data_IF_839405939398
#
_entry.id   IF_839405939398
#
_cell.length_a   1.000
_cell.length_b   1.000
_cell.length_c   1.000
_cell.angle_alpha   90.00
_cell.angle_beta   90.00
_cell.angle_gamma   90.00
#
_symmetry.space_group_name_H-M   'P 1'
#
loop_
_entity.id
_entity.type
_entity.pdbx_description
1 polymer ?
#
# COMPACT_ATOMS: atom_id res chain seq x y z
N UNK A 1 -0.25 39.16 57.67
CA UNK A 1 -1.17 38.51 57.04
C UNK A 1 -0.55 38.64 55.25
N UNK A 2 0.03 37.03 54.79
CA UNK A 2 0.41 37.11 54.31
C UNK A 2 -0.20 35.98 53.12
N UNK A 3 -0.65 36.76 51.69
CA UNK A 3 -1.65 35.59 50.99
C UNK A 3 -0.25 35.29 50.15
N UNK A 4 -1.15 33.63 50.69
CA UNK A 4 -0.17 32.96 49.58
C UNK A 4 -1.32 32.60 48.30
N UNK A 5 -0.42 33.37 46.63
CA UNK A 5 -1.45 32.81 45.78
C UNK A 5 -0.89 31.97 44.70
N UNK A 6 -2.17 30.84 45.29
CA UNK A 6 -1.35 29.66 44.33
C UNK A 6 -2.36 29.46 42.79
N UNK A 7 -0.61 29.20 42.29
CA UNK A 7 -0.86 29.51 40.58
C UNK A 7 -1.26 27.91 40.11
N UNK A 8 -2.29 27.32 39.82
CA UNK A 8 -2.96 26.35 39.24
C UNK A 8 -2.20 26.28 37.49
N UNK A 9 -1.06 25.40 37.43
CA UNK A 9 -0.31 25.57 36.14
C UNK A 9 -1.30 24.17 35.31
N UNK A 10 -2.67 24.58 34.61
CA UNK A 10 -2.95 23.44 34.36
C UNK A 10 -2.81 22.98 32.79
N UNK A 11 -2.15 21.61 33.30
CA UNK A 11 -1.51 20.94 32.04
C UNK A 11 -2.49 20.48 31.13
N UNK A 12 -2.77 21.69 30.16
CA UNK A 12 -3.66 20.03 28.74
C UNK A 12 -2.98 19.20 28.06
N UNK A 13 -3.19 18.17 28.63
CA UNK A 13 -2.48 16.72 27.55
C UNK A 13 -3.36 16.52 26.21
N UNK A 14 -2.80 17.71 25.03
CA UNK A 14 -2.92 16.79 23.64
C UNK A 14 -3.04 16.03 23.61
N UNK A 15 -3.86 14.99 23.72
CA UNK A 15 -3.53 13.44 23.13
C UNK A 15 -3.79 13.56 21.87
N UNK A 16 -2.45 13.59 21.13
CA UNK A 16 -2.86 13.14 19.97
C UNK A 16 -2.65 11.64 19.87
N UNK A 17 -4.04 11.22 19.14
CA UNK A 17 -4.43 10.14 19.07
C UNK A 17 -3.68 10.19 17.71
N UNK A 18 -2.64 9.52 17.51
CA UNK A 18 -2.46 8.42 16.57
C UNK A 18 -3.34 7.18 16.24
N UNK A 19 -3.99 7.73 15.21
CA UNK A 19 -4.86 6.45 15.21
C UNK A 19 -4.27 5.66 14.47
N UNK A 20 -4.83 4.21 15.15
CA UNK A 20 -3.82 3.03 14.76
C UNK A 20 -4.86 2.46 13.43
N UNK A 21 -3.56 2.94 12.42
CA UNK A 21 -4.17 2.01 11.28
C UNK A 21 -4.47 0.78 11.30
N UNK A 22 -6.05 0.65 10.98
CA UNK A 22 -6.36 -0.74 11.35
C UNK A 22 -5.37 -1.48 10.08
N UNK A 23 -4.97 -3.07 10.30
CA UNK A 23 -4.04 -3.58 9.43
C UNK A 23 -5.10 -5.21 10.04
N UNK A 24 -5.42 -5.54 8.71
CA UNK A 24 -6.42 -6.82 8.65
C UNK A 24 -5.27 -8.17 8.03
N UNK A 25 -5.04 -8.84 8.46
CA UNK A 25 -4.18 -9.97 8.44
C UNK A 25 -4.77 -11.37 8.87
N UNK A 26 -4.08 -12.53 8.44
CA UNK A 26 -4.59 -14.02 9.43
C UNK A 26 -3.37 -14.25 9.97
N UNK A 27 -3.58 -15.21 10.81
CA UNK A 27 -1.91 -16.10 11.36
C UNK A 27 -1.19 -16.07 10.81
N UNK A 28 -2.07 -17.15 9.59
CA UNK A 28 -1.28 -17.58 8.56
C UNK A 28 -0.60 -16.62 7.36
N UNK A 29 -0.91 -15.57 7.36
CA UNK A 29 -0.20 -14.84 6.70
C UNK A 29 1.05 -13.96 7.03
N UNK A 30 0.99 -13.73 8.30
CA UNK A 30 1.83 -13.26 9.10
C UNK A 30 3.29 -14.56 9.37
N UNK A 31 2.68 -15.75 9.40
CA UNK A 31 3.53 -16.78 9.23
C UNK A 31 4.33 -17.27 8.36
N UNK A 32 3.23 -16.88 7.27
CA UNK A 32 4.07 -17.27 5.53
C UNK A 32 5.42 -15.85 5.14
N UNK A 33 4.93 -14.54 5.55
CA UNK A 33 5.84 -13.99 5.61
C UNK A 33 7.05 -14.00 6.46
N UNK A 34 7.12 -14.62 7.19
CA UNK A 34 8.26 -14.88 8.40
C UNK A 34 8.86 -16.22 7.68
N UNK A 35 8.02 -17.02 7.29
CA UNK A 35 9.10 -18.17 6.55
C UNK A 35 9.88 -17.65 4.89
N UNK A 36 9.50 -16.77 4.56
CA UNK A 36 9.56 -16.39 3.17
C UNK A 36 11.06 -15.16 3.71
N UNK A 37 10.84 -14.36 4.56
CA UNK A 37 12.09 -13.41 5.22
C UNK A 37 13.22 -14.62 5.72
N UNK A 38 12.75 -15.67 6.27
CA UNK A 38 14.02 -16.45 7.05
C UNK A 38 14.79 -17.28 5.63
N UNK A 39 14.07 -17.09 4.83
CA UNK A 39 14.89 -17.73 3.46
C UNK A 39 15.25 -17.09 2.71
N UNK A 40 15.18 -15.65 3.24
CA UNK A 40 16.45 -14.76 2.65
C UNK A 40 17.12 -14.67 3.28
N UNK A 41 17.39 -14.89 4.69
CA UNK A 41 18.40 -14.54 5.18
C UNK A 41 19.87 -15.44 5.09
N UNK A 42 19.50 -16.71 4.18
CA UNK A 42 20.23 -17.43 3.51
C UNK A 42 20.81 -17.30 2.28
N UNK A 43 20.27 -15.80 1.64
CA UNK A 43 20.46 -15.74 0.34
C UNK A 43 21.39 -14.91 0.35
N UNK A 44 22.78 -15.01 -0.99
CA UNK A 44 24.03 -14.57 -0.92
C UNK A 44 23.60 -13.22 -1.79
N UNK A 45 22.40 -13.28 -2.63
CA UNK A 45 22.06 -12.73 -3.87
C UNK A 45 21.83 -10.82 -3.14
N UNK A 46 22.98 -10.25 -4.22
CA UNK A 46 22.45 -8.59 -4.12
C UNK A 46 22.20 -8.22 -4.99
N UNK A 47 21.78 -9.01 -5.96
CA UNK A 47 20.55 -8.61 -7.56
C UNK A 47 19.34 -8.63 -6.96
N UNK A 48 18.71 -7.36 -7.18
CA UNK A 48 16.96 -6.96 -6.76
C UNK A 48 16.28 -8.04 -7.79
N UNK A 49 16.19 -8.56 -9.08
CA UNK A 49 15.31 -9.09 -9.53
C UNK A 49 15.76 -10.62 -9.46
N UNK A 50 17.20 -11.05 -9.14
CA UNK A 50 16.97 -12.48 -8.21
C UNK A 50 16.29 -12.53 -7.56
N UNK A 51 16.41 -11.61 -6.17
CA UNK A 51 15.34 -11.34 -5.15
C UNK A 51 13.86 -11.78 -5.14
N UNK A 52 13.84 -10.86 -6.08
CA UNK A 52 12.19 -10.71 -6.56
C UNK A 52 11.54 -11.95 -7.18
N UNK A 53 12.52 -12.77 -8.02
CA UNK A 53 12.08 -14.02 -8.76
C UNK A 53 12.34 -15.17 -7.31
N UNK A 54 12.81 -15.03 -6.49
CA UNK A 54 13.26 -16.02 -5.46
C UNK A 54 11.92 -15.84 -4.54
N UNK A 55 11.33 -14.23 -4.02
CA UNK A 55 10.05 -14.15 -3.64
C UNK A 55 9.34 -14.65 -4.15
N UNK A 56 8.77 -14.25 -5.28
CA UNK A 56 7.85 -14.77 -6.38
C UNK A 56 7.43 -16.01 -6.51
N UNK A 57 8.45 -17.15 -5.94
CA UNK A 57 8.44 -18.97 -6.30
C UNK A 57 7.78 -19.11 -4.79
N UNK A 58 7.76 -18.29 -3.42
CA UNK A 58 6.64 -18.99 -2.72
C UNK A 58 5.20 -18.66 -2.79
N UNK A 59 4.30 -17.71 -4.21
CA UNK A 59 3.37 -17.75 -4.34
C UNK A 59 3.23 -18.55 -5.53
N UNK A 60 3.49 -19.65 -6.36
CA UNK A 60 3.53 -20.41 -7.03
C UNK A 60 2.47 -21.54 -6.38
N UNK A 61 1.53 -21.36 -7.52
CA UNK A 61 0.13 -22.64 -7.06
C UNK A 61 -0.85 -22.07 -6.32
N UNK A 62 -0.65 -20.48 -5.55
CA UNK A 62 -1.44 -20.01 -4.86
C UNK A 62 -2.63 -19.49 -5.73
N UNK A 63 -4.19 -19.60 -5.23
CA UNK A 63 -5.42 -19.25 -5.99
C UNK A 63 -5.26 -17.87 -6.24
N UNK A 64 -5.64 -17.53 -7.98
CA UNK A 64 -5.84 -16.29 -7.75
C UNK A 64 -7.62 -15.89 -7.50
N UNK A 65 -7.61 -14.33 -6.98
CA UNK A 65 -8.87 -13.93 -6.44
C UNK A 65 -8.60 -12.88 -6.75
N UNK A 66 -9.75 -12.12 -7.05
CA UNK A 66 -9.69 -10.47 -7.25
C UNK A 66 -10.26 -9.73 -5.93
N UNK A 67 -10.45 -8.80 -6.19
CA UNK A 67 -11.00 -8.07 -5.32
C UNK A 67 -10.71 -8.31 -3.18
N UNK A 68 -9.42 -8.69 -3.19
CA UNK A 68 -9.58 -9.35 -1.69
C UNK A 68 -9.30 -7.74 -0.50
N UNK A 69 -9.33 -6.57 -1.68
CA UNK A 69 -9.00 -5.59 -0.60
C UNK A 69 -10.23 -4.94 -0.24
N UNK A 70 -11.15 -5.35 -1.16
CA UNK A 70 -12.44 -4.28 -0.66
C UNK A 70 -13.13 -4.64 0.97
N UNK A 71 -13.19 -3.96 1.42
CA UNK A 71 -13.99 -4.04 2.99
C UNK A 71 -14.12 -2.08 3.15
N UNK A 72 -15.01 -2.09 4.08
CA UNK A 72 -15.24 -0.72 4.94
C UNK A 72 -15.38 -1.00 6.19
N UNK A 73 -14.55 0.04 7.41
CA UNK A 73 -13.87 1.10 6.67
C UNK A 73 -12.71 0.07 6.08
N UNK A 74 -11.56 1.45 4.96
CA UNK A 74 -10.60 0.80 4.90
C UNK A 74 -9.33 0.42 5.44
N UNK A 75 -8.50 -0.49 5.11
CA UNK A 75 -7.66 -1.44 6.10
C UNK A 75 -6.94 -1.38 5.43
N UNK A 76 -5.21 -1.86 5.86
CA UNK A 76 -4.04 -1.72 5.28
C UNK A 76 -4.88 -3.72 5.15
N UNK A 77 -5.21 -4.38 4.39
CA UNK A 77 -5.26 -6.21 4.13
C UNK A 77 -3.99 -6.09 3.21
N UNK A 78 -3.66 -7.53 4.87
CA UNK A 78 -2.52 -8.68 3.96
C UNK A 78 -3.22 -9.94 3.89
N UNK A 79 -3.04 -10.04 2.74
CA UNK A 79 -3.63 -11.50 2.36
C UNK A 79 -2.50 -12.06 1.22
N UNK A 80 -1.81 -13.30 1.59
CA UNK A 80 -0.23 -13.75 1.62
C UNK A 80 -1.29 -15.40 0.76
N UNK A 81 -2.43 -15.65 1.02
CA UNK A 81 -2.63 -16.79 0.55
C UNK A 81 -3.51 -16.87 -0.63
N UNK A 82 -4.40 -15.80 -1.25
CA UNK A 82 -5.35 -15.50 -2.15
C UNK A 82 -4.81 -14.23 -3.14
N UNK A 83 -4.36 -14.17 -4.30
CA UNK A 83 -3.89 -12.89 -4.60
C UNK A 83 -4.80 -12.96 -6.13
N UNK A 84 -4.35 -11.09 -6.63
CA UNK A 84 -4.66 -11.02 -8.06
C UNK A 84 -3.29 -10.40 -8.41
N UNK A 85 -3.00 -9.94 -10.00
CA UNK A 85 -1.99 -10.05 -10.13
C UNK A 85 -1.24 -8.56 -9.08
N UNK A 86 -2.09 -7.68 -9.05
CA UNK A 86 -1.24 -6.15 -8.54
C UNK A 86 -0.80 -6.45 -7.31
N UNK A 87 -1.55 -7.19 -6.57
CA UNK A 87 -1.55 -7.79 -4.94
C UNK A 87 -0.41 -8.75 -4.90
N UNK A 88 -0.47 -9.22 -5.68
CA UNK A 88 1.39 -10.33 -6.23
C UNK A 88 2.21 -9.60 -6.52
N UNK A 89 2.36 -8.67 -7.54
CA UNK A 89 3.44 -7.93 -7.37
C UNK A 89 3.89 -7.07 -6.32
N UNK A 90 2.83 -6.20 -5.73
CA UNK A 90 3.12 -5.61 -4.40
C UNK A 90 3.77 -6.61 -3.45
N UNK A 91 3.07 -7.55 -3.21
CA UNK A 91 3.81 -8.86 -1.77
C UNK A 91 5.28 -9.03 -1.94
N UNK A 92 5.49 -9.24 -3.54
CA UNK A 92 6.52 -9.57 -3.83
C UNK A 92 7.52 -8.49 -3.54
N UNK A 93 7.53 -7.49 -4.14
CA UNK A 93 8.10 -6.42 -4.10
C UNK A 93 8.04 -5.66 -2.69
N UNK A 94 7.37 -5.66 -1.31
CA UNK A 94 7.50 -5.08 -0.39
C UNK A 94 8.20 -6.71 0.48
N UNK A 95 8.27 -7.59 0.04
CA UNK A 95 9.10 -8.59 0.72
C UNK A 95 10.33 -8.67 0.02
N UNK A 96 10.89 -7.79 -1.06
CA UNK A 96 12.05 -8.22 -1.72
C UNK A 96 12.83 -6.52 -0.95
N UNK A 97 11.94 -5.58 -0.76
CA UNK A 97 12.63 -4.80 0.07
C UNK A 97 13.62 -5.56 1.33
N UNK A 98 14.75 -4.49 2.11
CA UNK A 98 15.57 -4.69 3.18
C UNK A 98 14.52 -4.89 4.49
N UNK A 99 13.31 -5.78 3.93
CA UNK A 99 12.71 -6.00 5.57
C UNK A 99 12.71 -7.01 6.25
N UNK A 100 12.99 -7.20 7.80
CA UNK A 100 13.42 -8.27 8.81
C UNK A 100 11.95 -8.46 9.49
N UNK A 101 11.30 -8.14 9.55
CA UNK A 101 10.23 -8.38 10.73
C UNK A 101 9.07 -8.28 9.72
N UNK A 102 7.48 -8.61 10.52
CA UNK A 102 6.39 -8.82 9.50
C UNK A 102 5.92 -7.63 9.90
N UNK A 103 5.98 -6.21 11.00
CA UNK A 103 6.08 -4.85 10.81
C UNK A 103 6.62 -4.54 10.15
N UNK A 104 8.04 -4.46 9.18
CA UNK A 104 8.97 -3.68 8.72
C UNK A 104 7.78 -4.31 7.21
N UNK A 105 7.31 -5.39 6.77
CA UNK A 105 6.55 -5.84 5.25
C UNK A 105 5.72 -4.77 5.60
N UNK A 106 4.80 -5.27 6.53
CA UNK A 106 3.16 -4.01 6.06
C UNK A 106 3.41 -3.10 6.25
N UNK A 107 4.56 -2.13 6.94
CA UNK A 107 5.21 -0.66 6.40
C UNK A 107 5.29 -0.60 4.92
N UNK A 108 6.62 -1.45 4.25
CA UNK A 108 6.55 -1.63 2.93
C UNK A 108 5.64 -1.59 2.12
N UNK A 109 4.61 -2.59 2.55
CA UNK A 109 3.29 -2.84 1.62
C UNK A 109 2.69 -1.62 1.52
N UNK A 110 2.46 -0.90 3.08
CA UNK A 110 1.51 0.26 3.34
C UNK A 110 1.95 1.43 2.43
N UNK A 111 2.97 1.69 2.16
CA UNK A 111 4.29 2.95 1.02
C UNK A 111 3.47 2.25 -0.18
N UNK A 112 3.85 0.99 -0.82
CA UNK A 112 3.37 0.41 -2.20
C UNK A 112 2.12 0.85 -2.87
N UNK A 113 1.27 0.96 -1.75
CA UNK A 113 -0.32 0.64 -2.09
C UNK A 113 -0.95 1.98 -2.14
N UNK A 114 -0.59 2.37 -0.81
CA UNK A 114 -1.12 4.13 -0.83
C UNK A 114 -0.57 5.02 -0.69
N UNK A 115 -0.89 6.33 -1.55
CA UNK A 115 -0.24 7.74 -1.23
C UNK A 115 0.09 8.09 0.11
N UNK A 116 1.42 8.20 -0.21
CA UNK A 116 2.34 8.74 0.82
C UNK A 116 2.13 8.19 2.10
N UNK A 117 1.20 6.51 2.09
CA UNK A 117 1.53 5.91 2.85
C UNK A 117 -0.07 6.26 4.16
N UNK A 118 -0.98 6.63 3.56
CA UNK A 118 -2.23 7.27 4.32
C UNK A 118 -3.77 6.21 3.91
N UNK A 119 -3.95 5.12 4.49
CA UNK A 119 -4.51 4.12 4.71
C UNK A 119 -5.69 4.87 4.78
N UNK A 120 -6.33 5.19 3.23
CA UNK A 120 -8.00 5.53 2.81
C UNK A 120 -8.23 4.86 1.85
N UNK A 121 -9.39 4.84 1.31
CA UNK A 121 -10.01 4.31 -0.02
C UNK A 121 -9.10 5.32 -1.37
N UNK A 122 -9.48 6.46 -1.57
CA UNK A 122 -9.07 7.37 -2.08
C UNK A 122 -7.74 7.86 -2.09
N UNK A 123 -6.67 7.05 -1.33
CA UNK A 123 -5.44 7.16 -0.98
C UNK A 123 -5.07 5.95 -1.87
N UNK A 124 -5.68 4.93 -1.80
CA UNK A 124 -4.95 3.68 -2.75
C UNK A 124 -4.77 3.89 -4.00
N UNK A 125 -3.77 3.71 -4.59
CA UNK A 125 -3.22 3.10 -5.91
C UNK A 125 -4.02 3.01 -6.80
N UNK A 126 -5.22 2.82 -7.40
CA UNK A 126 -5.74 2.17 -7.80
C UNK A 126 -6.22 1.77 -9.56
N UNK A 127 -5.30 3.05 -9.74
CA UNK A 127 -4.60 2.86 -11.19
C UNK A 127 -3.46 2.46 -11.84
N UNK A 128 -2.91 1.38 -12.13
CA UNK A 128 -1.81 1.05 -12.33
C UNK A 128 -0.79 2.29 -12.75
N UNK A 129 -1.31 3.36 -13.51
CA UNK A 129 0.25 4.36 -14.22
C UNK A 129 -0.06 5.17 -13.01
N UNK A 130 -0.95 5.23 -12.29
CA UNK A 130 -0.42 5.96 -11.15
C UNK A 130 0.18 5.65 -9.98
N UNK A 131 0.36 4.21 -9.58
CA UNK A 131 0.89 3.15 -9.03
C UNK A 131 2.57 3.17 -9.53
N UNK A 132 2.50 3.05 -10.72
CA UNK A 132 3.85 3.15 -11.29
C UNK A 132 4.71 4.40 -11.16
N UNK A 133 3.96 5.67 -11.48
CA UNK A 133 4.58 7.09 -11.09
C UNK A 133 4.37 7.30 -9.86
N UNK A 134 3.82 7.12 -8.53
CA UNK A 134 3.86 6.90 -7.18
C UNK A 134 5.15 6.11 -6.67
N UNK A 135 5.10 5.35 -7.13
CA UNK A 135 6.39 3.94 -6.75
C UNK A 135 8.09 4.46 -7.49
N UNK A 136 7.99 4.76 -8.80
CA UNK A 136 9.11 5.56 -9.67
C UNK A 136 9.23 6.80 -8.76
N UNK A 137 8.17 7.10 -8.60
CA UNK A 137 8.99 9.12 -8.02
C UNK A 137 9.81 8.25 -6.28
N UNK A 138 9.52 7.00 -5.58
CA UNK A 138 10.37 7.01 -5.06
C UNK A 138 11.69 5.42 -4.78
N UNK A 139 11.76 5.54 -6.49
CA UNK A 139 12.66 4.67 -6.44
C UNK A 139 13.13 3.36 -6.53
N UNK A 140 11.37 3.03 -6.38
CA UNK A 140 11.41 1.45 -6.15
C UNK A 140 11.12 0.63 -7.33
N UNK A 141 10.42 0.69 -8.41
CA UNK A 141 9.98 0.60 -9.96
C UNK A 141 10.87 1.68 -11.09
N UNK A 142 11.13 1.09 -12.21
CA UNK A 142 10.75 1.98 -13.36
C UNK A 142 10.46 1.55 -14.63
N UNK A 143 9.50 2.50 -15.09
CA UNK A 143 9.06 2.82 -16.42
C UNK A 143 10.40 2.67 -17.47
N UNK A 144 10.37 1.31 -17.91
CA UNK A 144 10.87 1.29 -19.44
C UNK A 144 10.37 1.22 -20.28
N UNK A 145 9.59 1.55 -20.35
CA UNK A 145 8.61 1.30 -21.77
C UNK A 145 9.30 2.38 -23.28
N UNK A 146 9.88 3.62 -22.48
CA UNK A 146 10.00 4.08 -23.93
C UNK A 146 11.41 3.88 -24.00
N UNK A 147 11.97 2.87 -23.29
CA UNK A 147 13.09 1.99 -23.98
C UNK A 147 13.16 0.92 -24.66
N UNK A 148 12.07 0.79 -24.72
CA UNK A 148 11.81 -0.96 -25.96
C UNK A 148 11.26 -0.56 -27.02
N UNK A 149 12.12 -0.69 -28.28
CA UNK A 149 11.96 -0.64 -29.39
C UNK A 149 10.33 -0.36 -30.29
N UNK A 150 9.69 0.59 -30.87
CA UNK A 150 8.68 0.85 -31.39
C UNK A 150 7.32 1.67 -30.52
N UNK A 151 8.26 1.70 -28.81
CA UNK A 151 7.06 2.11 -27.92
C UNK A 151 6.74 3.83 -28.36
N UNK A 152 5.57 4.09 -28.51
CA UNK A 152 5.50 5.50 -28.20
C UNK A 152 4.52 5.83 -27.12
N UNK A 153 4.61 7.16 -26.64
CA UNK A 153 3.69 7.88 -25.67
C UNK A 153 1.99 8.09 -25.83
N UNK A 154 1.48 7.04 -24.67
CA UNK A 154 -0.06 7.43 -24.95
C UNK A 154 -0.46 8.39 -23.55
N UNK A 155 -0.76 9.21 -23.81
CA UNK A 155 -1.49 10.57 -23.25
C UNK A 155 -2.56 9.99 -22.66
N UNK A 156 -2.50 9.57 -20.81
CA UNK A 156 -3.37 9.03 -20.63
C UNK A 156 -4.13 10.08 -19.70
N UNK A 157 -5.53 10.32 -19.45
CA UNK A 157 -6.58 11.35 -18.33
C UNK A 157 -7.09 10.28 -17.88
N UNK A 158 -6.84 10.29 -16.49
CA UNK A 158 -7.99 9.61 -15.34
C UNK A 158 -9.14 10.21 -14.70
N UNK A 159 -9.70 9.56 -15.06
CA UNK A 159 -11.45 10.00 -14.72
C UNK A 159 -12.28 8.79 -14.15
N UNK A 160 -11.93 7.43 -14.66
CA UNK A 160 -12.82 6.13 -14.30
C UNK A 160 -13.69 6.25 -13.22
N UNK A 161 -13.14 6.36 -12.50
CA UNK A 161 -13.92 6.36 -10.97
C UNK A 161 -14.52 7.25 -10.69
N UNK A 162 -14.39 8.51 -10.69
CA UNK A 162 -14.65 9.73 -10.24
C UNK A 162 -16.45 10.22 -11.32
N UNK A 163 -16.23 9.58 -12.14
CA UNK A 163 -17.08 9.92 -13.19
C UNK A 163 -18.14 8.18 -13.39
N UNK A 164 -17.99 7.54 -12.56
CA UNK A 164 -19.08 5.43 -12.72
C UNK A 164 -18.50 5.34 -11.08
N UNK A 165 -19.04 6.44 -10.02
CA UNK A 165 -18.92 6.10 -8.92
C UNK A 165 -19.62 5.04 -8.07
N UNK A 166 -21.20 4.94 -8.74
CA UNK A 166 -21.76 3.85 -8.85
C UNK A 166 -20.98 2.07 -8.80
N UNK A 167 -20.05 2.38 -9.23
CA UNK A 167 -19.32 0.84 -9.61
C UNK A 167 -18.20 0.58 -8.58
N UNK A 168 -18.72 1.30 -7.48
CA UNK A 168 -17.33 1.52 -6.49
C UNK A 168 -18.27 1.55 -5.25
N UNK A 169 -18.12 0.71 -4.72
CA UNK A 169 -19.02 0.66 -3.40
C UNK A 169 -18.41 1.77 -2.12
N UNK A 170 -17.13 1.89 -2.25
CA UNK A 170 -16.46 3.06 -1.06
C UNK A 170 -17.19 4.33 -1.86
N UNK A 171 -17.24 4.61 -2.77
CA UNK A 171 -17.73 5.70 -3.41
C UNK A 171 -19.12 5.85 -3.65
N UNK A 172 -19.86 5.02 -4.24
CA UNK A 172 -21.72 4.93 -3.82
C UNK A 172 -21.91 5.55 -2.79
N UNK A 173 -22.79 6.69 -2.34
CA UNK A 173 -23.22 7.47 -1.58
C UNK A 173 -22.78 8.42 -0.85
N UNK A 174 -21.23 8.97 -1.54
CA UNK A 174 -19.83 8.67 -0.86
C UNK A 174 -19.35 10.30 -1.65
N UNK A 175 -20.31 11.57 -1.85
CA UNK A 175 -19.53 12.69 -2.67
C UNK A 175 -18.38 13.30 -2.49
N UNK A 176 -18.44 13.31 -1.19
CA UNK A 176 -17.13 13.76 -0.61
C UNK A 176 -15.96 13.06 -1.03
N UNK A 177 -15.77 11.32 -1.01
CA UNK A 177 -14.87 10.88 -1.75
C UNK A 177 -14.76 10.54 -3.12
N UNK A 178 -15.38 10.73 -3.90
CA UNK A 178 -16.10 11.22 -5.42
C UNK A 178 -15.02 12.58 -6.07
N UNK A 179 -15.33 13.80 -5.08
CA UNK A 179 -14.67 15.28 -5.28
C UNK A 179 -13.17 14.76 -5.01
N UNK A 180 -12.58 13.79 -3.78
CA UNK A 180 -11.29 13.16 -3.29
C UNK A 180 -10.94 12.35 -4.63
N UNK A 181 -11.79 11.43 -5.16
CA UNK A 181 -10.89 10.79 -6.66
C UNK A 181 -10.72 11.63 -7.65
N UNK A 182 -11.71 12.86 -7.53
CA UNK A 182 -11.60 13.54 -9.35
C UNK A 182 -10.22 14.12 -8.60
N UNK A 183 -10.12 14.57 -7.98
CA UNK A 183 -8.53 16.07 -7.35
C UNK A 183 -7.32 14.61 -7.97
N UNK A 184 -7.36 13.09 -6.91
CA UNK A 184 -6.30 12.61 -7.37
C UNK A 184 -6.37 12.24 -8.76
N UNK A 185 -7.09 11.94 -10.03
CA UNK A 185 -7.11 11.75 -11.16
C UNK A 185 -6.84 12.58 -12.06
N UNK A 186 -6.53 14.28 -11.61
CA UNK A 186 -6.35 15.21 -12.21
C UNK A 186 -4.77 15.21 -11.67
N UNK A 187 -4.51 15.03 -10.97
CA UNK A 187 -2.65 15.38 -10.30
C UNK A 187 -1.33 14.67 -11.51
#
# INVERSE_FOLDING_TARGET
MRTVLSWLCALFFFSYGAGAQSLSYTKADSLFCLQVLDSLKHSQTKDAGERMIRVARFFLDKPYVAATLEGEPETLVVNLRELDCTTLVESVLALSQPVSSFADYTEALRGLRYRKGKVRYTERLHYIADWMYENGKRGLVKDITSELPGSEPLPLSLSFMSSHPESYSALKGHPERVARMREVEAA
#
